data_IF_411230081910
#
_entry.id   IF_411230081910
#
_cell.length_a   1.000
_cell.length_b   1.000
_cell.length_c   1.000
_cell.angle_alpha   90.00
_cell.angle_beta   90.00
_cell.angle_gamma   90.00
#
_symmetry.space_group_name_H-M   'P 1'
#
loop_
_entity.id
_entity.type
_entity.pdbx_description
1 polymer ?
#
# COMPACT_ATOMS: atom_id res chain seq x y z
N UNK A 1 10.22 11.07 -16.13
CA UNK A 1 9.68 11.39 -14.91
C UNK A 1 8.67 10.15 -14.85
N UNK A 2 8.28 10.08 -13.13
CA UNK A 2 6.88 9.43 -13.54
C UNK A 2 5.79 10.11 -13.20
N UNK A 3 5.46 11.11 -14.22
CA UNK A 3 4.36 11.57 -13.85
C UNK A 3 2.80 10.92 -14.75
N UNK A 4 2.31 10.68 -13.91
CA UNK A 4 1.09 9.85 -14.70
C UNK A 4 0.25 11.27 -16.21
N UNK A 5 -0.35 10.88 -16.77
CA UNK A 5 -0.99 11.39 -17.77
C UNK A 5 -2.66 11.03 -17.51
N UNK A 6 -2.85 9.85 -17.08
CA UNK A 6 -4.43 9.64 -17.00
C UNK A 6 -4.30 8.95 -15.70
N UNK A 7 -5.49 9.76 -14.71
CA UNK A 7 -5.95 9.06 -13.67
C UNK A 7 -7.65 8.85 -13.58
N UNK A 8 -7.64 7.70 -13.21
CA UNK A 8 -8.99 7.72 -13.23
C UNK A 8 -9.73 7.11 -11.70
N UNK A 9 -10.42 7.62 -11.23
CA UNK A 9 -10.76 7.32 -9.95
C UNK A 9 -12.19 7.09 -10.15
N UNK A 10 -13.28 6.16 -9.46
CA UNK A 10 -14.53 5.90 -8.88
C UNK A 10 -14.92 5.57 -7.51
N UNK A 11 -15.76 6.32 -6.63
CA UNK A 11 -16.24 5.61 -5.79
C UNK A 11 -17.76 5.21 -5.28
N UNK A 12 -17.64 4.35 -4.89
CA UNK A 12 -18.83 3.40 -4.22
C UNK A 12 -19.58 3.82 -2.79
N UNK A 13 -20.66 3.88 -2.40
CA UNK A 13 -20.85 4.14 -0.82
C UNK A 13 -22.13 3.54 -0.30
N UNK A 14 -21.86 2.64 -0.08
CA UNK A 14 -23.52 2.06 0.93
C UNK A 14 -23.51 2.33 2.58
N UNK A 15 -24.27 1.47 3.04
CA UNK A 15 -24.34 1.64 4.27
C UNK A 15 -23.25 1.09 5.47
N UNK A 16 -22.42 0.21 4.90
CA UNK A 16 -21.99 -0.68 5.40
C UNK A 16 -20.08 -0.72 4.79
N UNK A 17 -20.26 0.03 3.77
CA UNK A 17 -18.93 -0.10 3.20
C UNK A 17 -18.87 1.53 2.18
N UNK A 18 -17.67 2.17 2.63
CA UNK A 18 -16.77 2.92 1.61
C UNK A 18 -16.14 2.39 0.80
N UNK A 19 -16.55 2.23 -0.79
CA UNK A 19 -15.18 1.43 -1.87
C UNK A 19 -14.69 2.48 -2.92
N UNK A 20 -13.43 2.62 -2.97
CA UNK A 20 -12.57 3.40 -3.72
C UNK A 20 -11.90 2.95 -4.84
N UNK A 21 -12.01 3.38 -6.14
CA UNK A 21 -11.32 2.31 -7.29
C UNK A 21 -10.48 3.97 -7.67
N UNK A 22 -8.62 3.28 -7.70
CA UNK A 22 -7.70 4.32 -8.47
C UNK A 22 -7.07 3.79 -9.26
N UNK A 23 -6.86 4.15 -10.64
CA UNK A 23 -5.94 3.82 -11.56
C UNK A 23 -5.03 5.06 -12.15
N UNK A 24 -3.58 4.74 -11.92
CA UNK A 24 -2.96 5.66 -13.22
C UNK A 24 -2.06 5.23 -13.96
N UNK A 25 -1.10 5.75 -15.05
CA UNK A 25 -0.68 4.93 -15.61
C UNK A 25 1.10 5.88 -15.91
N UNK A 26 1.17 6.15 -14.52
CA UNK A 26 2.59 7.10 -14.18
C UNK A 26 3.95 5.78 -14.34
N UNK A 27 3.78 4.57 -14.36
CA UNK A 27 4.81 3.82 -14.45
C UNK A 27 4.65 2.66 -15.97
N UNK A 28 4.00 3.40 -17.31
CA UNK A 28 3.51 3.48 -18.58
C UNK A 28 5.04 3.09 -19.24
N UNK A 29 5.42 4.41 -19.53
CA UNK A 29 6.50 4.65 -20.38
C UNK A 29 7.66 4.17 -19.88
N UNK A 30 8.04 3.83 -18.76
CA UNK A 30 9.46 3.41 -17.86
C UNK A 30 9.17 1.54 -17.69
N UNK A 31 7.68 1.18 -17.29
CA UNK A 31 8.12 -0.28 -17.27
C UNK A 31 6.84 -0.86 -18.20
N UNK A 32 5.67 -0.47 -19.01
CA UNK A 32 4.66 -0.66 -19.41
C UNK A 32 3.52 -1.24 -18.34
N UNK A 33 3.52 -0.86 -17.20
CA UNK A 33 2.35 -1.19 -16.35
C UNK A 33 1.70 0.24 -15.90
N UNK A 34 0.30 -0.47 -15.70
CA UNK A 34 -0.71 0.72 -15.30
C UNK A 34 -0.56 -0.28 -13.82
N UNK A 35 -1.03 1.27 -12.75
CA UNK A 35 -1.17 0.80 -11.21
C UNK A 35 -2.33 1.32 -11.40
N UNK A 36 -3.35 -0.12 -10.05
CA UNK A 36 -4.87 0.41 -9.90
C UNK A 36 -4.88 -0.05 -8.12
N UNK A 37 -5.47 0.80 -7.28
CA UNK A 37 -5.59 0.43 -6.57
C UNK A 37 -7.47 0.43 -5.50
N UNK A 38 -7.87 -0.82 -5.43
CA UNK A 38 -9.10 -0.85 -4.71
C UNK A 38 -8.90 -0.89 -2.74
N UNK A 39 -9.34 0.14 -2.48
CA UNK A 39 -9.82 0.37 -1.11
C UNK A 39 -11.53 0.33 -0.76
N UNK A 40 -11.67 -0.94 0.25
CA UNK A 40 -12.99 -0.93 1.22
C UNK A 40 -12.66 -0.29 2.14
N UNK A 41 -13.42 0.31 2.70
CA UNK A 41 -13.15 0.99 4.54
C UNK A 41 -15.41 0.21 4.81
N UNK A 42 -14.74 0.12 6.14
CA UNK A 42 -15.91 -0.43 6.83
C UNK A 42 -16.37 1.17 7.59
N UNK A 43 -17.61 1.37 7.12
CA UNK A 43 -18.10 2.81 7.59
C UNK A 43 -18.48 3.13 9.24
N UNK A 44 -18.63 1.22 9.90
CA UNK A 44 -19.14 1.52 11.27
C UNK A 44 -17.80 0.71 11.96
N UNK A 45 -16.16 0.34 11.87
CA UNK A 45 -15.28 -0.29 12.17
C UNK A 45 -14.14 -0.12 11.50
N UNK A 46 -13.35 0.49 12.44
CA UNK A 46 -12.04 0.81 12.15
C UNK A 46 -11.16 -0.49 11.46
N UNK A 47 -11.52 -0.84 10.21
CA UNK A 47 -11.03 -2.17 9.50
C UNK A 47 -11.02 -1.30 7.57
N UNK A 48 -10.16 -1.34 7.34
CA UNK A 48 -9.62 -1.06 5.51
C UNK A 48 -9.33 -2.12 5.30
N UNK A 49 -9.83 -2.71 4.04
CA UNK A 49 -8.57 -3.70 2.65
C UNK A 49 -8.35 -2.98 1.88
N UNK A 50 -7.34 -3.24 1.02
CA UNK A 50 -6.99 -3.05 0.19
C UNK A 50 -6.52 -3.92 -1.07
N UNK A 51 -6.13 -3.59 -1.83
CA UNK A 51 -6.23 -4.77 -3.30
C UNK A 51 -5.07 -3.92 -4.25
N UNK A 52 -4.13 -3.69 -4.49
CA UNK A 52 -2.90 -3.13 -5.04
C UNK A 52 -3.32 -4.42 -6.42
N UNK A 53 -3.79 -3.65 -7.70
CA UNK A 53 -2.75 -4.80 -9.33
C UNK A 53 -2.14 -3.63 -9.85
N UNK A 54 -1.07 -4.47 -10.37
CA UNK A 54 0.00 -4.26 -10.97
C UNK A 54 -0.07 -4.94 -12.65
N UNK A 55 -0.84 -4.09 -13.64
CA UNK A 55 -1.40 -4.33 -14.85
C UNK A 55 -0.15 -4.08 -15.96
N UNK A 56 0.35 -5.59 -16.39
CA UNK A 56 0.68 -5.64 -17.94
C UNK A 56 0.14 -4.91 -18.99
N UNK A 57 1.03 -4.35 -19.82
CA UNK A 57 0.49 -3.23 -20.84
C UNK A 57 0.74 -3.64 -22.41
N UNK A 58 2.13 -4.72 -22.12
CA UNK A 58 2.71 -5.14 -23.19
C UNK A 58 3.18 -6.93 -22.96
N UNK A 59 3.15 -7.70 -23.70
CA UNK A 59 3.37 -9.04 -23.78
C UNK A 59 5.41 -8.85 -24.14
N UNK A 60 5.41 -10.26 -22.93
CA UNK A 60 6.92 -10.31 -23.36
C UNK A 60 7.87 -9.33 -22.72
N UNK A 61 7.64 -8.83 -21.50
CA UNK A 61 8.52 -7.81 -20.54
C UNK A 61 9.20 -8.57 -19.87
N UNK A 62 10.42 -7.74 -19.76
CA UNK A 62 11.95 -8.54 -18.49
C UNK A 62 10.69 -8.31 -17.35
N UNK A 63 11.17 -9.59 -16.27
CA UNK A 63 10.68 -9.37 -15.55
C UNK A 63 11.17 -8.32 -14.34
N UNK A 64 10.58 -7.80 -13.66
CA UNK A 64 10.91 -6.47 -12.98
C UNK A 64 10.12 -6.62 -12.02
N UNK A 65 11.11 -5.91 -10.57
CA UNK A 65 10.89 -5.97 -9.56
C UNK A 65 9.74 -4.38 -8.93
N UNK A 66 9.09 -4.65 -8.03
CA UNK A 66 7.85 -3.54 -7.52
C UNK A 66 8.25 -3.91 -6.05
N UNK A 67 7.88 -2.30 -4.97
CA UNK A 67 7.95 -1.83 -3.96
C UNK A 67 6.39 -1.32 -4.23
N UNK A 68 5.31 -1.97 -2.84
CA UNK A 68 4.25 -1.21 -2.60
C UNK A 68 4.54 -0.68 -1.05
N UNK A 69 4.53 0.62 -0.69
CA UNK A 69 4.97 0.82 0.67
C UNK A 69 4.08 1.63 1.55
N UNK A 70 3.72 1.60 2.63
CA UNK A 70 3.37 2.20 3.66
C UNK A 70 4.13 3.03 4.91
N UNK A 71 4.32 4.38 4.49
CA UNK A 71 4.73 5.06 5.51
C UNK A 71 3.47 5.08 6.81
N UNK A 72 4.67 5.31 8.30
CA UNK A 72 4.27 5.16 9.12
C UNK A 72 4.48 6.75 9.94
N UNK A 73 3.28 6.82 10.79
CA UNK A 73 3.61 8.05 11.69
C UNK A 73 4.81 8.23 12.43
N UNK A 74 5.40 9.04 12.40
CA UNK A 74 6.75 9.03 13.38
C UNK A 74 6.73 8.62 15.40
N UNK A 75 6.85 7.83 16.09
CA UNK A 75 6.60 7.35 17.44
C UNK A 75 5.70 6.17 17.22
N UNK A 76 5.66 5.74 16.00
CA UNK A 76 4.66 4.33 15.93
C UNK A 76 5.64 3.67 16.45
N UNK A 77 5.39 2.27 17.17
CA UNK A 77 6.30 1.05 17.80
C UNK A 77 5.38 -0.02 16.49
N UNK A 78 6.46 -0.76 15.92
CA UNK A 78 6.32 -1.61 15.02
C UNK A 78 6.78 -2.92 15.36
N UNK A 79 5.99 -4.07 15.50
CA UNK A 79 6.21 -5.42 15.88
C UNK A 79 5.98 -6.38 14.60
N UNK A 80 7.43 -6.54 13.84
CA UNK A 80 6.85 -7.95 12.78
C UNK A 80 6.69 -9.28 13.14
N UNK A 81 5.69 -9.92 12.85
CA UNK A 81 5.61 -11.48 13.16
C UNK A 81 6.67 -12.22 12.58
N UNK A 82 6.25 -13.21 13.16
CA UNK A 82 7.79 -14.56 12.48
C UNK A 82 7.25 -14.59 11.70
N UNK A 83 6.01 -15.40 10.70
CA UNK A 83 5.62 -15.35 9.22
C UNK A 83 6.15 -14.63 8.19
N UNK A 84 6.19 -13.10 8.82
CA UNK A 84 6.52 -12.30 8.25
C UNK A 84 5.25 -11.45 7.28
N UNK A 85 4.29 -11.77 7.54
CA UNK A 85 2.68 -11.33 7.10
C UNK A 85 1.71 -10.65 7.58
N UNK A 86 2.60 -10.00 9.35
CA UNK A 86 1.62 -9.25 9.92
C UNK A 86 2.76 -8.30 10.94
N UNK A 87 2.06 -7.11 11.13
CA UNK A 87 3.13 -5.99 11.88
C UNK A 87 1.88 -5.43 12.78
N UNK A 88 2.05 -5.26 14.18
CA UNK A 88 1.23 -4.22 15.14
C UNK A 88 1.87 -3.37 15.10
N UNK A 89 1.28 -2.29 15.51
CA UNK A 89 1.55 -1.09 14.85
C UNK A 89 0.43 -0.28 16.43
N UNK A 90 1.69 0.52 16.96
CA UNK A 90 1.11 0.70 18.53
C UNK A 90 1.69 2.36 18.37
N UNK A 91 0.73 3.15 18.26
CA UNK A 91 0.97 4.25 18.52
C UNK A 91 1.06 4.90 19.54
N UNK A 92 1.35 6.85 19.05
CA UNK A 92 1.57 7.71 20.71
C UNK A 92 0.35 7.83 21.59
N UNK A 93 -0.78 7.34 21.04
CA UNK A 93 -1.92 7.00 22.17
C UNK A 93 -2.39 6.06 22.46
N UNK A 94 -1.42 4.93 21.79
CA UNK A 94 -1.82 3.69 22.67
C UNK A 94 -2.78 2.75 21.82
N UNK A 95 -3.37 3.05 21.34
CA UNK A 95 -3.78 2.47 19.93
C UNK A 95 -3.19 1.14 19.46
N UNK A 96 -3.56 0.22 19.25
CA UNK A 96 -3.42 -0.65 18.33
C UNK A 96 -3.79 -0.98 17.28
N UNK A 97 -3.05 -1.28 15.96
CA UNK A 97 -3.71 -1.43 14.82
C UNK A 97 -2.58 -2.99 14.20
N UNK A 98 -3.17 -3.48 13.28
CA UNK A 98 -2.78 -4.93 13.05
C UNK A 98 -2.43 -4.43 11.02
N UNK A 99 -1.49 -4.25 10.90
CA UNK A 99 -1.66 -4.76 9.04
C UNK A 99 -1.37 -6.16 8.83
N UNK A 100 -2.04 -6.46 7.81
CA UNK A 100 -1.81 -8.36 7.83
C UNK A 100 -1.51 -7.74 5.66
N UNK A 101 -1.14 -8.62 4.93
CA UNK A 101 -0.15 -8.90 3.70
C UNK A 101 -0.60 -10.53 3.67
N UNK A 102 -1.27 -10.48 2.46
CA UNK A 102 -1.32 -11.82 1.59
C UNK A 102 0.14 -12.47 1.42
N UNK A 103 1.12 -11.31 1.22
CA UNK A 103 2.31 -11.05 0.64
C UNK A 103 3.28 -11.09 2.17
N UNK A 104 4.52 -11.46 1.75
CA UNK A 104 6.14 -11.42 2.55
C UNK A 104 6.16 -10.06 2.88
N UNK A 105 6.29 -9.68 4.24
CA UNK A 105 6.42 -7.82 4.31
C UNK A 105 7.82 -7.80 5.05
N UNK A 106 8.40 -6.37 5.12
CA UNK A 106 9.06 -6.37 5.82
C UNK A 106 9.27 -4.82 6.14
N UNK A 107 9.73 -4.49 7.50
CA UNK A 107 9.68 -2.77 8.14
C UNK A 107 11.12 -2.34 7.84
N UNK A 108 11.35 -1.10 7.22
CA UNK A 108 11.90 -0.63 6.86
C UNK A 108 12.21 0.97 7.37
N UNK A 109 13.46 1.44 7.11
CA UNK A 109 13.42 2.60 7.73
C UNK A 109 13.04 3.85 6.69
N UNK A 110 12.86 5.06 7.07
CA UNK A 110 11.81 6.07 5.87
C UNK A 110 12.06 7.52 7.10
N UNK A 111 11.63 8.27 6.37
CA UNK A 111 11.59 9.58 6.31
C UNK A 111 10.30 10.13 6.52
N UNK A 112 9.97 11.06 7.83
CA UNK A 112 8.62 11.64 7.45
C UNK A 112 9.11 13.55 7.34
N UNK A 113 8.51 14.78 6.85
CA UNK A 113 8.73 15.82 7.26
C UNK A 113 7.33 16.54 7.23
N UNK A 114 7.44 16.59 8.24
CA UNK A 114 6.54 17.61 9.38
C UNK A 114 6.64 18.65 8.91
N UNK A 115 5.45 19.35 8.33
CA UNK A 115 5.38 21.36 8.06
C UNK A 115 6.61 21.29 7.13
N UNK A 116 7.35 20.63 6.95
CA UNK A 116 8.43 21.29 5.71
C UNK A 116 9.76 22.30 6.12
N UNK A 117 9.77 20.91 7.39
CA UNK A 117 10.60 22.12 8.14
C UNK A 117 11.70 20.98 9.03
N UNK A 118 10.84 20.06 9.64
CA UNK A 118 11.25 18.41 10.18
C UNK A 118 11.12 17.59 9.96
N UNK A 119 12.50 16.71 9.82
CA UNK A 119 12.73 15.45 9.36
C UNK A 119 12.71 14.85 10.44
N UNK A 120 11.74 13.66 10.70
CA UNK A 120 11.67 12.83 11.60
C UNK A 120 11.82 11.44 10.94
N UNK A 121 12.74 10.57 12.10
CA UNK A 121 12.89 9.10 11.10
C UNK A 121 11.27 8.50 11.46
N UNK A 122 10.80 7.24 11.14
CA UNK A 122 10.20 6.63 11.05
C UNK A 122 10.32 4.91 10.49
N UNK A 123 8.97 4.50 10.63
CA UNK A 123 9.19 3.02 10.01
C UNK A 123 8.31 3.34 8.52
N UNK A 124 8.74 2.37 7.46
CA UNK A 124 7.79 2.07 6.56
C UNK A 124 7.68 0.45 6.38
N UNK A 125 6.58 0.43 5.76
CA UNK A 125 5.60 -1.59 5.97
C UNK A 125 5.86 -1.49 4.50
N UNK A 126 6.58 -2.28 3.86
CA UNK A 126 7.03 -2.58 2.09
C UNK A 126 7.11 -3.89 1.91
N UNK A 127 5.44 -4.38 1.16
CA UNK A 127 5.95 -5.30 0.45
C UNK A 127 6.43 -5.43 -0.97
N UNK A 128 7.42 -6.53 -1.38
CA UNK A 128 8.20 -6.35 -2.47
C UNK A 128 7.71 -7.77 -3.28
N UNK A 129 7.74 -7.59 -4.24
CA UNK A 129 7.65 -8.46 -5.64
C UNK A 129 8.25 -8.52 -6.76
N UNK A 130 8.21 -9.61 -7.70
CA UNK A 130 8.28 -9.36 -9.09
C UNK A 130 7.15 -9.54 -10.12
N UNK A 131 6.75 -8.92 -11.26
CA UNK A 131 6.21 -8.82 -12.32
C UNK A 131 6.68 -8.95 -13.40
N UNK A 132 6.04 -10.05 -14.61
CA UNK A 132 6.22 -10.57 -15.81
C UNK A 132 5.44 -9.80 -16.53
N UNK A 133 4.94 -10.56 -17.40
CA UNK A 133 3.59 -10.76 -18.24
C UNK A 133 2.08 -10.46 -17.72
N UNK A 134 1.97 -11.40 -16.63
CA UNK A 134 0.71 -11.90 -16.28
C UNK A 134 0.40 -10.57 -14.88
N UNK A 135 -0.80 -10.03 -14.41
CA UNK A 135 -1.28 -9.03 -13.58
C UNK A 135 -0.67 -9.71 -12.35
N UNK A 136 -0.50 -8.89 -11.25
CA UNK A 136 -0.09 -9.47 -10.45
C UNK A 136 -1.08 -8.13 -9.23
N UNK A 137 -1.64 -8.77 -8.34
CA UNK A 137 -2.26 -8.77 -7.25
C UNK A 137 -1.66 -9.00 -5.87
N UNK A 138 -1.64 -7.82 -5.16
CA UNK A 138 -1.21 -7.91 -3.59
C UNK A 138 -2.54 -7.17 -2.87
N UNK A 139 -2.72 -8.12 -1.68
CA UNK A 139 -3.93 -7.78 -0.76
C UNK A 139 -3.33 -7.48 0.37
N UNK A 140 -4.09 -6.46 1.06
CA UNK A 140 -3.38 -6.31 2.83
C UNK A 140 -4.98 -5.41 3.03
N UNK A 141 -4.56 -5.35 4.65
CA UNK A 141 -5.76 -4.13 5.16
C UNK A 141 -5.31 -3.58 6.47
N UNK A 142 -5.74 -2.78 7.32
CA UNK A 142 -5.63 -2.53 8.37
C UNK A 142 -6.83 -2.76 9.20
N UNK A 143 -6.66 -3.26 10.74
CA UNK A 143 -8.04 -3.20 11.60
C UNK A 143 -7.20 -3.06 12.90
N UNK A 144 -7.70 -1.74 13.51
CA UNK A 144 -7.95 -1.40 15.24
C UNK A 144 -7.86 -2.24 16.07
N UNK A 145 -7.00 -2.87 16.87
CA UNK A 145 -7.68 -3.99 17.44
C UNK A 145 -8.17 -3.29 18.68
#
# INVERSE_FOLDING_TARGET
KRTPKNIYFNSEINERYTIWNASHDGYLNNFNKIIRRKLIIANKKNLIFGEDSIIPTKLKSKKISYSIRFHLMPYCNCLLTNDRKSIIIKTKLNQTWVFKSSSLISLENSIYIGNGKRIEQNNQIVINGTIDDKKKIENWSFTKS
#
